data_IF_558729524517
#
_entry.id   IF_558729524517
#
_cell.length_a   1.000
_cell.length_b   1.000
_cell.length_c   1.000
_cell.angle_alpha   90.00
_cell.angle_beta   90.00
_cell.angle_gamma   90.00
#
_symmetry.space_group_name_H-M   'P 1'
#
loop_
_entity.id
_entity.type
_entity.pdbx_description
1 polymer ?
#
# COMPACT_ATOMS: atom_id res chain seq x y z
N UNK A 1 -14.93 5.11 -3.94
CA UNK A 1 -14.03 4.82 -2.91
C UNK A 1 -13.87 5.74 -2.07
N UNK A 2 -13.15 6.75 -2.42
CA UNK A 2 -12.95 8.32 -1.80
C UNK A 2 -14.97 8.48 -1.38
N UNK A 3 -14.55 9.08 -0.08
CA UNK A 3 -15.51 9.42 0.91
C UNK A 3 -16.67 8.00 1.42
N UNK A 4 -15.97 6.96 1.38
CA UNK A 4 -16.65 5.78 1.74
C UNK A 4 -16.01 5.50 3.34
N UNK A 5 -16.58 5.22 4.18
CA UNK A 5 -16.09 5.51 5.49
C UNK A 5 -16.42 4.04 6.11
N UNK A 6 -16.63 2.86 5.19
CA UNK A 6 -16.92 1.19 5.87
C UNK A 6 -15.66 0.64 6.11
N UNK A 7 -14.63 1.45 5.24
CA UNK A 7 -12.93 0.83 6.04
C UNK A 7 -12.37 1.60 6.87
N UNK A 8 -12.83 2.33 7.12
CA UNK A 8 -12.34 3.70 8.31
C UNK A 8 -11.94 3.01 9.69
N UNK A 9 -10.70 3.47 10.09
CA UNK A 9 -9.82 3.15 11.41
C UNK A 9 -9.59 3.78 12.50
N UNK A 10 -10.87 3.93 12.69
CA UNK A 10 -10.60 5.50 14.08
C UNK A 10 -9.19 5.34 14.69
N UNK A 11 -9.04 6.30 15.17
CA UNK A 11 -8.05 6.97 15.91
C UNK A 11 -8.54 6.53 17.44
N UNK A 12 -7.59 5.01 18.53
CA UNK A 12 -8.40 4.76 19.44
C UNK A 12 -7.09 4.01 20.54
N UNK A 13 -6.54 5.21 21.12
CA UNK A 13 -5.15 4.54 21.75
C UNK A 13 -5.79 3.64 22.89
N UNK A 14 -6.80 3.90 23.26
CA UNK A 14 -7.40 3.04 24.43
C UNK A 14 -7.86 1.84 24.42
N UNK A 15 -8.60 1.51 23.11
CA UNK A 15 -8.67 0.00 22.48
C UNK A 15 -7.57 -0.33 22.29
N UNK A 16 -6.33 0.49 21.94
CA UNK A 16 -5.69 0.14 21.32
C UNK A 16 -4.58 -0.65 23.12
N UNK A 17 -4.46 0.07 24.06
CA UNK A 17 -3.81 0.01 25.02
C UNK A 17 -4.96 -1.63 25.70
N UNK A 18 -6.00 -1.52 25.71
CA UNK A 18 -6.94 -2.85 26.03
C UNK A 18 -6.61 -4.16 25.06
N UNK A 19 -6.09 -4.06 23.86
CA UNK A 19 -5.91 -5.22 22.94
C UNK A 19 -4.50 -5.64 23.38
N UNK A 20 -3.70 -4.58 23.32
CA UNK A 20 -2.62 -4.88 23.94
C UNK A 20 -2.15 -5.58 25.40
N UNK A 21 -3.03 -5.32 26.19
CA UNK A 21 -3.48 -5.92 27.79
C UNK A 21 -3.99 -7.24 27.73
N UNK A 22 -5.05 -7.60 26.88
CA UNK A 22 -6.07 -8.75 26.08
C UNK A 22 -4.48 -9.95 25.67
N UNK A 23 -3.13 -9.39 24.82
CA UNK A 23 -3.09 -10.69 24.23
C UNK A 23 -1.42 -10.54 25.23
N UNK A 24 -1.41 -9.86 26.72
CA UNK A 24 -0.26 -9.86 27.70
C UNK A 24 0.70 -8.72 27.05
N UNK A 25 0.69 -7.64 26.33
CA UNK A 25 2.04 -7.08 25.67
C UNK A 25 1.72 -5.37 26.08
N UNK A 26 0.99 -5.50 27.53
CA UNK A 26 0.86 -4.23 28.12
C UNK A 26 2.09 -3.38 28.79
N UNK A 27 3.58 -3.53 28.81
CA UNK A 27 4.70 -3.45 28.61
C UNK A 27 4.61 -2.52 27.45
N UNK A 28 3.63 -2.90 26.30
CA UNK A 28 4.68 -2.68 25.16
C UNK A 28 5.66 -4.32 24.20
N UNK A 29 6.36 -3.54 23.84
CA UNK A 29 6.96 -4.14 22.79
C UNK A 29 8.33 -3.34 21.70
N UNK A 30 9.42 -4.18 20.45
CA UNK A 30 9.91 -3.35 19.58
C UNK A 30 9.42 -4.47 18.33
N UNK A 31 9.47 -3.44 17.52
CA UNK A 31 9.07 -3.63 16.23
C UNK A 31 10.67 -3.51 15.17
N UNK A 32 11.05 -4.29 14.94
CA UNK A 32 12.61 -3.97 14.29
C UNK A 32 12.26 -4.11 12.84
N UNK A 33 13.37 -3.51 12.46
CA UNK A 33 13.78 -3.75 10.91
C UNK A 33 12.52 -3.21 9.96
N UNK A 34 11.44 -2.38 10.40
CA UNK A 34 10.53 -1.54 9.70
C UNK A 34 11.45 -0.60 8.25
N UNK A 35 11.44 -0.87 7.27
CA UNK A 35 11.52 -0.42 6.37
C UNK A 35 10.62 1.02 5.74
N UNK A 36 11.03 1.82 5.84
CA UNK A 36 10.70 3.09 5.40
C UNK A 36 11.27 3.89 4.05
N UNK A 37 12.57 3.39 4.06
CA UNK A 37 14.17 3.44 3.14
C UNK A 37 14.40 5.15 3.39
N UNK A 38 15.26 5.35 1.97
CA UNK A 38 16.82 6.39 3.11
C UNK A 38 16.37 8.25 3.85
N UNK A 39 15.17 8.09 2.38
CA UNK A 39 14.64 9.63 2.88
C UNK A 39 12.99 9.95 2.24
N UNK A 40 12.35 11.11 3.14
CA UNK A 40 11.27 11.42 1.67
C UNK A 40 10.24 11.28 2.63
N UNK A 41 9.00 11.18 2.42
CA UNK A 41 7.29 11.21 2.77
C UNK A 41 7.39 9.99 3.85
N UNK A 42 8.03 8.61 3.63
CA UNK A 42 8.12 7.48 3.89
C UNK A 42 8.83 7.69 5.30
N UNK A 43 10.05 7.94 4.86
CA UNK A 43 10.78 8.18 6.56
C UNK A 43 9.63 8.89 7.22
N UNK A 44 9.42 10.45 7.21
CA UNK A 44 8.75 11.50 8.04
C UNK A 44 7.22 10.47 8.78
N UNK A 45 6.41 10.39 7.59
CA UNK A 45 5.81 9.31 8.26
C UNK A 45 5.89 8.44 9.17
N UNK A 46 6.76 7.17 8.84
CA UNK A 46 7.88 6.48 10.10
C UNK A 46 7.81 6.82 11.02
N UNK A 47 8.83 8.02 11.08
CA UNK A 47 8.74 8.73 12.45
C UNK A 47 7.88 9.61 13.16
N UNK A 48 6.32 9.82 12.73
CA UNK A 48 5.53 10.71 13.43
C UNK A 48 4.52 9.30 13.84
N UNK A 49 4.95 8.31 13.47
CA UNK A 49 3.82 7.09 14.00
C UNK A 49 4.62 6.03 14.72
N UNK A 50 6.04 6.20 14.60
CA UNK A 50 7.40 5.58 15.76
C UNK A 50 7.22 6.60 17.28
N UNK A 51 7.02 7.66 17.33
CA UNK A 51 6.74 8.55 18.23
C UNK A 51 5.69 8.18 18.72
N UNK A 52 4.42 8.33 18.15
CA UNK A 52 3.29 8.19 18.95
C UNK A 52 2.89 6.69 19.16
N UNK A 53 3.54 5.68 18.60
CA UNK A 53 3.30 4.42 19.56
C UNK A 53 4.05 4.23 20.49
N UNK A 54 5.53 5.14 20.67
CA UNK A 54 6.30 4.69 21.84
C UNK A 54 5.17 5.73 22.87
N UNK A 55 4.97 7.14 22.40
CA UNK A 55 4.39 7.42 23.66
C UNK A 55 2.81 6.91 24.56
N UNK A 56 2.04 6.27 23.35
CA UNK A 56 0.52 5.80 23.69
C UNK A 56 1.16 4.25 24.11
N UNK A 57 1.78 3.34 23.81
CA UNK A 57 1.42 2.03 24.06
C UNK A 57 2.78 1.38 23.93
N UNK A 58 4.01 2.42 24.33
CA UNK A 58 5.50 2.01 24.75
C UNK A 58 5.96 1.03 23.44
N UNK A 59 5.45 0.81 22.37
CA UNK A 59 5.86 0.51 21.48
C UNK A 59 6.71 0.97 20.66
N UNK A 60 8.13 0.48 20.52
CA UNK A 60 9.42 0.76 20.11
C UNK A 60 9.54 0.09 18.26
N UNK A 61 9.87 1.44 17.42
CA UNK A 61 10.59 1.06 16.42
C UNK A 61 11.53 1.12 16.36
N UNK A 62 12.18 0.49 15.45
CA UNK A 62 13.72 0.46 14.35
C UNK A 62 13.36 0.97 12.76
N UNK A 63 13.80 1.84 12.11
CA UNK A 63 12.99 2.10 11.09
C UNK A 63 14.44 1.62 9.94
N UNK A 64 14.25 1.14 9.31
CA UNK A 64 15.37 0.67 8.47
C UNK A 64 15.52 1.65 7.54
N UNK A 65 16.22 2.34 7.24
CA UNK A 65 16.98 3.22 5.81
C UNK A 65 17.56 2.74 4.85
N UNK A 66 17.37 1.88 4.49
CA UNK A 66 18.53 0.98 3.20
C UNK A 66 17.46 1.44 2.10
N UNK A 67 18.59 1.57 1.12
CA UNK A 67 18.36 2.25 -0.30
C UNK A 67 17.21 0.71 -0.67
N UNK A 68 16.36 0.79 -1.10
CA UNK A 68 15.39 -0.27 -2.12
C UNK A 68 15.95 -1.24 -2.52
N UNK A 69 16.94 -1.04 -3.38
CA UNK A 69 17.79 -1.92 -4.52
C UNK A 69 18.49 -2.73 -3.44
N UNK A 70 19.21 -2.77 -2.06
CA UNK A 70 19.57 -3.49 -1.30
C UNK A 70 18.79 -4.02 -0.77
N UNK A 71 17.56 -3.67 -0.54
CA UNK A 71 16.73 -4.52 0.59
C UNK A 71 15.62 -5.20 -0.22
N UNK A 72 15.22 -4.85 -1.34
CA UNK A 72 14.44 -5.73 -2.05
C UNK A 72 14.83 -6.81 -2.37
N UNK A 73 16.28 -7.42 -2.65
CA UNK A 73 16.49 -8.63 -2.56
C UNK A 73 16.28 -9.38 -1.62
N UNK A 74 16.54 -9.30 -0.41
CA UNK A 74 16.38 -10.07 0.29
C UNK A 74 14.52 -10.17 1.17
N UNK A 75 13.47 -8.87 0.89
CA UNK A 75 12.36 -9.43 0.33
C UNK A 75 11.64 -10.43 -0.78
N UNK A 76 12.44 -10.53 -1.76
CA UNK A 76 12.11 -11.53 -2.82
C UNK A 76 12.59 -13.43 -2.20
N UNK A 77 13.80 -13.05 -1.52
CA UNK A 77 14.94 -14.40 -0.57
C UNK A 77 13.56 -14.55 0.66
N UNK A 78 12.53 -14.02 0.71
CA UNK A 78 11.82 -14.35 2.37
C UNK A 78 13.15 -14.15 3.30
N UNK A 79 13.95 -13.43 3.73
CA UNK A 79 15.08 -13.40 4.74
C UNK A 79 15.31 -11.86 5.54
N UNK A 80 14.24 -11.11 5.18
CA UNK A 80 13.56 -10.01 5.81
C UNK A 80 12.83 -10.41 6.72
N UNK A 81 12.90 -9.86 7.82
CA UNK A 81 12.01 -9.79 9.18
C UNK A 81 11.08 -9.04 9.68
N UNK A 82 10.96 -7.74 8.31
CA UNK A 82 10.65 -6.23 9.02
C UNK A 82 9.38 -6.24 8.51
N UNK A 83 8.89 -4.93 8.85
CA UNK A 83 7.54 -4.78 8.28
C UNK A 83 7.98 -3.26 7.03
N UNK A 84 7.04 -3.99 5.76
CA UNK A 84 7.35 -3.16 4.76
C UNK A 84 6.58 -1.91 5.00
N UNK A 85 7.20 -0.85 5.20
CA UNK A 85 6.78 0.66 4.77
C UNK A 85 6.66 1.11 3.21
N UNK A 86 5.43 1.03 2.34
CA UNK A 86 6.13 1.66 1.05
C UNK A 86 4.44 1.87 0.19
N UNK A 87 4.07 2.34 -0.87
CA UNK A 87 3.25 2.52 -1.30
C UNK A 87 2.54 1.10 -2.21
N UNK A 88 1.44 1.21 -1.70
CA UNK A 88 0.69 -0.07 -2.73
C UNK A 88 -0.07 0.67 -3.68
N UNK A 89 -0.44 0.14 -5.13
CA UNK A 89 -1.22 0.50 -5.87
C UNK A 89 -2.58 0.99 -5.68
N UNK A 90 -3.46 1.81 -5.26
CA UNK A 90 -4.60 2.12 -5.40
C UNK A 90 -5.52 1.06 -5.95
N UNK A 91 -6.65 1.08 -5.23
CA UNK A 91 -7.85 0.34 -6.33
C UNK A 91 -8.50 0.93 -6.90
N UNK A 92 -8.17 1.97 -7.41
CA UNK A 92 -8.59 3.13 -8.12
C UNK A 92 -8.75 2.75 -9.75
N UNK A 93 -9.01 2.64 -10.98
CA UNK A 93 -10.71 2.72 -10.77
C UNK A 93 -10.95 0.92 -10.34
N UNK A 94 -12.19 0.56 -9.50
CA UNK A 94 -12.64 -0.44 -8.51
C UNK A 94 -12.68 -1.33 -9.17
N UNK A 95 -12.45 -1.78 -10.74
CA UNK A 95 -11.68 -3.29 -11.43
C UNK A 95 -10.20 -3.51 -11.18
N UNK A 96 -8.95 -2.66 -10.48
CA UNK A 96 -7.90 -2.96 -10.40
C UNK A 96 -7.22 -3.74 -10.05
N UNK A 97 -6.48 -4.68 -10.22
CA UNK A 97 -6.07 -5.89 -9.44
C UNK A 97 -5.18 -5.71 -8.66
N UNK A 98 -5.84 -5.08 -7.21
CA UNK A 98 -4.50 -4.82 -6.36
C UNK A 98 -4.38 -5.72 -5.50
N UNK A 99 -5.01 -6.98 -5.43
CA UNK A 99 -4.77 -7.94 -4.97
C UNK A 99 -3.23 -8.95 -5.77
N UNK A 100 -2.78 -8.40 -7.23
CA UNK A 100 -1.98 -9.44 -7.24
C UNK A 100 -0.53 -8.92 -6.53
N UNK A 101 -0.10 -8.11 -6.08
CA UNK A 101 1.10 -7.80 -5.09
C UNK A 101 1.14 -8.76 -3.83
N UNK A 102 -0.17 -9.43 -3.51
CA UNK A 102 -0.27 -10.80 -2.22
C UNK A 102 -0.27 -12.35 -2.80
N UNK A 103 -0.71 -12.03 -4.20
CA UNK A 103 -1.00 -13.04 -4.75
C UNK A 103 0.46 -14.26 -4.79
N UNK A 104 0.47 -14.94 -4.95
CA UNK A 104 1.05 -16.26 -5.22
C UNK A 104 1.58 -16.57 -6.78
N UNK A 105 0.73 -16.80 -7.12
CA UNK A 105 0.30 -17.17 -8.70
C UNK A 105 0.32 -15.62 -9.62
N UNK A 106 0.06 -14.16 -9.18
CA UNK A 106 0.60 -13.54 -10.14
C UNK A 106 1.45 -13.05 -10.12
N UNK A 107 2.36 -13.06 -9.28
CA UNK A 107 3.77 -12.73 -9.20
C UNK A 107 4.58 -13.86 -8.72
N UNK A 108 4.76 -14.92 -9.64
CA UNK A 108 5.71 -15.94 -8.91
C UNK A 108 7.06 -15.42 -8.93
N UNK A 109 8.19 -15.21 -7.74
CA UNK A 109 9.27 -14.75 -7.86
C UNK A 109 9.68 -13.37 -7.48
N UNK A 110 9.02 -12.21 -7.80
CA UNK A 110 9.62 -11.42 -8.78
C UNK A 110 8.49 -9.85 -7.87
N UNK A 111 7.58 -9.86 -7.08
CA UNK A 111 6.63 -8.06 -6.75
C UNK A 111 5.39 -8.93 -5.45
N UNK A 112 5.32 -9.96 -5.11
CA UNK A 112 4.93 -10.07 -3.91
C UNK A 112 5.30 -9.33 -2.60
N UNK A 113 4.75 -8.84 -2.12
CA UNK A 113 4.84 -7.75 -0.84
C UNK A 113 5.35 -8.72 0.58
N UNK A 114 5.80 -10.00 0.48
CA UNK A 114 6.31 -10.35 1.26
C UNK A 114 4.86 -11.46 2.19
N UNK A 115 4.50 -10.96 1.82
CA UNK A 115 2.55 -11.66 2.07
C UNK A 115 1.80 -12.80 0.93
N UNK A 116 1.79 -13.69 1.40
CA UNK A 116 1.11 -14.69 0.03
C UNK A 116 0.29 -15.16 0.71
N UNK A 117 -1.07 -14.24 0.53
CA UNK A 117 -2.41 -14.93 1.09
C UNK A 117 -3.55 -15.42 -0.12
N UNK A 118 -4.10 -16.41 0.45
CA UNK A 118 -4.37 -17.51 -0.99
C UNK A 118 -5.82 -17.02 -1.52
N UNK A 119 -6.19 -16.16 -0.55
CA UNK A 119 -7.10 -15.48 -0.97
C UNK A 119 -7.27 -14.61 -2.15
N UNK A 120 -5.81 -13.47 -2.16
CA UNK A 120 -5.04 -13.05 -3.17
C UNK A 120 -5.55 -13.85 -4.38
N UNK A 121 -5.04 -14.99 -4.20
CA UNK A 121 -4.59 -15.72 -5.08
C UNK A 121 -5.88 -16.29 -5.61
N UNK A 122 -7.34 -16.54 -5.09
CA UNK A 122 -8.05 -16.90 -5.42
C UNK A 122 -8.69 -16.05 -6.52
N UNK A 123 -8.55 -14.48 -5.61
CA UNK A 123 -9.45 -13.38 -6.61
C UNK A 123 -8.51 -12.90 -7.94
N UNK A 124 -7.53 -12.99 -7.64
CA UNK A 124 -6.76 -12.89 -9.39
C UNK A 124 -6.84 -13.86 -10.41
N UNK A 125 -6.99 -15.27 -10.16
CA UNK A 125 -7.61 -16.51 -10.76
C UNK A 125 -9.32 -16.20 -11.16
N UNK A 126 -10.07 -15.49 -10.75
CA UNK A 126 -11.57 -15.55 -10.39
C UNK A 126 -11.29 -14.14 -11.69
N UNK A 127 -10.52 -12.99 -11.18
CA UNK A 127 -10.93 -11.86 -12.51
C UNK A 127 -10.49 -12.52 -13.75
N UNK A 128 -9.35 -13.50 -13.71
CA UNK A 128 -8.71 -14.02 -15.12
C UNK A 128 -10.18 -14.65 -15.72
N UNK A 129 -11.25 -14.84 -15.21
CA UNK A 129 -12.00 -15.34 -15.83
C UNK A 129 -13.13 -14.88 -16.29
N UNK A 130 -13.53 -13.41 -15.91
CA UNK A 130 -14.12 -12.30 -16.19
C UNK A 130 -14.05 -11.28 -16.71
N UNK A 131 -14.95 -10.85 -18.07
CA UNK A 131 -14.71 -9.48 -18.43
C UNK A 131 -15.69 -8.65 -17.79
N UNK A 132 -17.00 -9.16 -16.96
CA UNK A 132 -17.87 -8.10 -16.69
C UNK A 132 -17.63 -7.67 -15.50
N UNK A 133 -17.57 -5.94 -15.99
CA UNK A 133 -16.86 -4.84 -14.88
C UNK A 133 -18.09 -4.94 -13.72
N UNK A 134 -18.75 -5.43 -13.49
CA UNK A 134 -19.98 -5.88 -11.90
C UNK A 134 -19.21 -6.28 -11.39
N UNK A 135 -18.76 -7.37 -11.84
CA UNK A 135 -17.96 -8.76 -11.49
C UNK A 135 -16.95 -8.90 -10.94
N UNK A 136 -15.99 -7.79 -11.68
CA UNK A 136 -14.81 -7.09 -11.23
C UNK A 136 -14.61 -6.28 -10.38
N UNK A 137 -15.13 -5.28 -9.97
CA UNK A 137 -16.17 -4.74 -9.14
C UNK A 137 -16.02 -5.20 -7.76
N UNK A 138 -16.99 -6.25 -7.32
CA UNK A 138 -17.56 -7.24 -6.92
C UNK A 138 -16.40 -7.99 -5.74
N UNK A 139 -15.54 -8.46 -7.14
CA UNK A 139 -14.55 -9.26 -6.63
C UNK A 139 -13.39 -8.27 -6.13
N UNK A 140 -13.14 -7.12 -6.30
CA UNK A 140 -12.19 -6.09 -6.11
C UNK A 140 -12.90 -5.41 -4.59
N UNK A 141 -13.85 -5.76 -4.28
CA UNK A 141 -14.59 -5.40 -3.00
C UNK A 141 -14.34 -6.58 -2.03
N UNK A 142 -14.67 -7.49 -2.08
CA UNK A 142 -14.25 -9.12 -1.74
C UNK A 142 -12.85 -8.66 -1.19
N UNK A 143 -12.08 -8.88 -1.38
CA UNK A 143 -10.65 -8.31 -1.74
C UNK A 143 -10.47 -7.36 -0.60
N UNK A 144 -11.19 -6.05 -0.68
CA UNK A 144 -10.94 -4.77 0.20
C UNK A 144 -10.85 -5.35 1.44
N UNK A 145 -12.37 -5.75 1.37
CA UNK A 145 -13.18 -6.30 3.01
C UNK A 145 -12.47 -7.27 3.90
N UNK A 146 -12.27 -7.99 2.91
CA UNK A 146 -10.74 -9.10 3.60
C UNK A 146 -9.82 -8.45 3.95
N UNK A 147 -9.12 -7.64 3.51
CA UNK A 147 -7.87 -6.85 3.47
C UNK A 147 -7.95 -6.02 4.80
N UNK A 148 -9.82 -5.29 5.52
CA UNK A 148 -9.57 -4.83 6.58
C UNK A 148 -9.71 -5.55 7.05
N UNK A 149 -11.10 -6.36 7.51
CA UNK A 149 -10.89 -6.98 8.43
C UNK A 149 -9.58 -7.73 9.01
N UNK A 150 -9.12 -8.57 8.01
CA UNK A 150 -7.91 -9.19 8.95
C UNK A 150 -6.56 -8.28 9.50
N UNK A 151 -6.85 -6.85 8.74
CA UNK A 151 -6.00 -5.83 9.23
C UNK A 151 -4.42 -5.87 8.25
N UNK A 152 -4.53 -6.42 7.38
CA UNK A 152 -3.63 -6.91 6.60
C UNK A 152 -3.31 -5.82 5.81
N UNK A 153 -2.24 -4.87 6.13
CA UNK A 153 -2.02 -3.45 5.92
C UNK A 153 -2.88 -2.07 6.57
N UNK A 154 -2.41 -1.64 6.56
CA UNK A 154 -3.21 0.16 6.53
C UNK A 154 -2.75 1.53 5.83
N UNK A 155 -3.24 1.99 5.62
CA UNK A 155 -3.21 3.25 4.56
C UNK A 155 -2.84 4.21 5.62
N UNK A 156 -1.73 4.84 5.88
CA UNK A 156 -1.64 6.14 6.40
C UNK A 156 -2.76 7.48 5.63
N UNK A 157 -2.41 7.79 4.50
CA UNK A 157 -3.12 8.65 3.64
C UNK A 157 -3.06 8.30 2.26
N UNK A 158 -3.61 9.13 1.72
CA UNK A 158 -3.80 8.88 0.00
C UNK A 158 -3.16 9.71 -0.77
N UNK A 159 -2.05 9.94 -1.13
CA UNK A 159 -1.06 11.22 -1.83
C UNK A 159 -1.39 11.38 -3.28
N UNK A 160 -2.24 12.15 -3.21
CA UNK A 160 -2.55 13.06 -4.46
C UNK A 160 -1.34 13.54 -5.32
N UNK A 161 -1.24 12.82 -6.53
CA UNK A 161 -0.25 13.17 -7.06
C UNK A 161 -0.46 13.98 -8.48
N UNK A 162 0.10 14.79 -9.14
CA UNK A 162 -0.09 15.91 -10.05
C UNK A 162 1.15 15.73 -11.03
N UNK A 163 1.11 15.64 -12.11
CA UNK A 163 1.80 15.63 -13.35
C UNK A 163 2.87 17.09 -13.30
N UNK A 164 3.87 17.74 -13.21
CA UNK A 164 3.84 18.81 -13.40
C UNK A 164 4.28 18.99 -14.76
N UNK A 165 3.46 20.26 -15.32
CA UNK A 165 3.69 20.06 -17.27
C UNK A 165 3.24 21.79 -17.59
N UNK A 166 4.08 21.60 -18.75
CA UNK A 166 3.74 23.51 -19.15
C UNK A 166 2.44 23.89 -19.85
N UNK A 167 1.23 24.10 -19.52
CA UNK A 167 -0.29 24.57 -20.05
C UNK A 167 -0.29 25.39 -21.23
N UNK A 168 0.72 25.99 -21.54
CA UNK A 168 0.99 26.36 -23.12
C UNK A 168 1.19 25.62 -24.11
N UNK A 169 2.06 24.72 -23.58
CA UNK A 169 2.39 23.78 -24.96
C UNK A 169 1.48 22.33 -24.66
N UNK A 170 0.75 22.11 -23.67
CA UNK A 170 -0.04 20.84 -23.79
C UNK A 170 -1.20 21.29 -22.96
N UNK A 171 -2.33 21.41 -24.66
CA UNK A 171 -3.49 21.40 -24.34
C UNK A 171 -4.47 20.41 -23.72
N UNK A 172 -3.80 19.33 -23.47
CA UNK A 172 -4.66 18.25 -22.88
C UNK A 172 -4.00 16.91 -22.39
N UNK A 173 -3.77 16.55 -21.38
CA UNK A 173 -3.19 15.06 -21.27
C UNK A 173 -3.97 14.02 -20.21
N UNK A 174 -4.72 12.91 -21.07
CA UNK A 174 -5.35 12.21 -20.36
C UNK A 174 -4.52 11.13 -19.71
N UNK A 175 -4.55 11.20 -18.54
CA UNK A 175 -3.59 10.21 -18.23
C UNK A 175 -4.65 8.77 -17.60
N UNK A 176 -3.64 7.83 -17.74
CA UNK A 176 -4.50 6.42 -17.08
C UNK A 176 -4.04 6.45 -15.22
N UNK A 177 -4.96 5.93 -14.61
CA UNK A 177 -4.32 5.42 -13.43
C UNK A 177 -3.31 4.57 -13.13
N UNK A 178 -2.87 5.56 -11.91
CA UNK A 178 -1.26 4.90 -11.67
C UNK A 178 -0.77 4.01 -10.34
N UNK A 179 0.18 3.35 -10.63
CA UNK A 179 0.28 2.22 -9.33
C UNK A 179 1.72 2.77 -9.23
N UNK A 180 2.86 3.24 -9.51
CA UNK A 180 4.10 4.02 -9.18
C UNK A 180 4.38 4.82 -9.92
N UNK A 181 5.19 5.37 -8.98
CA UNK A 181 5.73 7.19 -9.07
C UNK A 181 6.97 6.39 -9.84
N UNK A 182 6.88 6.05 -11.32
CA UNK A 182 8.11 5.93 -12.69
C UNK A 182 7.93 7.20 -13.42
N UNK A 183 8.73 7.79 -13.61
CA UNK A 183 8.97 8.99 -14.37
C UNK A 183 7.98 10.49 -13.84
N UNK A 184 7.96 10.68 -12.39
CA UNK A 184 7.01 11.72 -11.97
C UNK A 184 5.65 11.69 -12.47
N UNK A 185 5.02 10.38 -12.13
CA UNK A 185 3.37 10.51 -12.23
C UNK A 185 2.99 10.35 -13.86
N UNK A 186 4.07 10.94 -14.88
CA UNK A 186 4.25 10.83 -16.24
C UNK A 186 3.74 9.20 -17.16
N UNK A 187 2.38 9.34 -17.31
CA UNK A 187 2.34 8.44 -18.09
C UNK A 187 1.23 8.80 -19.60
N UNK A 188 1.01 7.97 -20.37
CA UNK A 188 0.57 7.83 -21.58
C UNK A 188 0.40 9.21 -21.78
N UNK A 189 1.71 9.33 -22.31
CA UNK A 189 2.39 10.44 -23.33
C UNK A 189 1.98 10.63 -24.66
N UNK A 190 1.46 9.27 -25.01
CA UNK A 190 1.03 9.05 -26.45
C UNK A 190 -0.69 9.93 -26.65
N UNK A 191 -1.37 10.23 -24.93
CA UNK A 191 -2.42 11.36 -25.10
C UNK A 191 -2.08 12.82 -24.67
N UNK A 192 -0.90 12.70 -24.92
CA UNK A 192 -0.74 14.79 -24.92
C UNK A 192 -1.14 15.11 -26.44
N UNK A 193 -2.30 15.81 -26.27
CA UNK A 193 -2.25 17.24 -26.94
C UNK A 193 -1.24 18.06 -27.13
N UNK A 194 -0.60 18.68 -27.86
CA UNK A 194 0.15 20.18 -28.19
C UNK A 194 -0.77 21.12 -28.56
N UNK A 195 -0.39 22.47 -28.27
CA UNK A 195 -0.72 23.89 -28.93
C UNK A 195 -0.01 23.74 -29.87
N UNK A 196 -1.37 23.98 -31.29
CA UNK A 196 -0.15 24.27 -32.36
C UNK A 196 0.63 25.45 -32.71
#
# INVERSE_FOLDING_TARGET
>A
MDGDTRWNIPFDCEGSKALLAKHGLSDGFTINDWWAGPTGINVETGEAMAATWLSELNVKVELDRQIYSTWRPGLISRTVNGVHGGFSPGTAPPTWPSEWTWSAVASPAGYNSGNELPQASEIVLAKEKTTNQEELEKLTLDWVDFIFEERFGFTIGTIPENTIYNPQEIVSWEMRPMTNFRVGGMKSLENIKLAK
#
